data_IF_516916630352
#
_entry.id   IF_516916630352
#
_cell.length_a   1.000
_cell.length_b   1.000
_cell.length_c   1.000
_cell.angle_alpha   90.00
_cell.angle_beta   90.00
_cell.angle_gamma   90.00
#
_symmetry.space_group_name_H-M   'P 1'
#
loop_
_entity.id
_entity.type
_entity.pdbx_description
1 polymer ?
#
# COMPACT_ATOMS: atom_id res chain seq x y z
N UNK A 1 -14.40 -17.57 9.67
CA UNK A 1 -13.57 -16.70 8.41
C UNK A 1 -13.83 -15.47 9.35
N UNK A 2 -13.15 -14.39 9.20
CA UNK A 2 -13.55 -12.84 9.90
C UNK A 2 -13.96 -12.55 8.99
N UNK A 3 -14.93 -11.60 9.48
CA UNK A 3 -15.92 -10.62 9.09
C UNK A 3 -15.20 -9.63 7.83
N UNK A 4 -16.26 -8.73 7.24
CA UNK A 4 -15.78 -7.60 6.91
C UNK A 4 -15.39 -6.40 7.52
N UNK A 5 -13.98 -5.93 7.14
CA UNK A 5 -13.44 -5.28 8.11
C UNK A 5 -12.89 -3.78 7.40
N UNK A 6 -12.66 -2.63 7.90
CA UNK A 6 -12.53 -1.12 7.54
C UNK A 6 -11.54 -0.55 8.30
N UNK A 7 -10.89 -0.18 7.67
CA UNK A 7 -9.30 1.13 8.34
C UNK A 7 -10.53 1.70 9.10
N UNK A 8 -9.90 2.03 10.21
CA UNK A 8 -10.13 3.23 10.84
C UNK A 8 -9.36 4.01 11.44
N UNK A 9 -8.97 5.38 11.53
CA UNK A 9 -8.20 6.46 11.84
C UNK A 9 -8.67 6.70 13.36
N UNK A 10 -7.87 6.26 14.31
CA UNK A 10 -8.13 6.35 15.50
C UNK A 10 -8.21 7.86 16.03
N UNK A 11 -7.98 9.07 15.42
CA UNK A 11 -7.74 10.62 15.10
C UNK A 11 -9.11 10.98 14.80
N UNK A 12 -9.68 10.38 14.16
CA UNK A 12 -11.28 10.67 13.96
C UNK A 12 -12.32 11.06 14.82
N UNK A 13 -11.90 10.43 15.79
CA UNK A 13 -13.13 11.04 17.35
C UNK A 13 -12.71 12.21 17.56
N UNK A 14 -11.89 12.56 17.53
CA UNK A 14 -10.98 14.11 17.89
C UNK A 14 -11.03 15.05 16.83
N UNK A 15 -11.56 15.01 15.54
CA UNK A 15 -11.94 15.84 14.27
C UNK A 15 -12.82 16.66 14.65
N UNK A 16 -12.72 18.41 14.21
CA UNK A 16 -13.72 19.40 14.48
C UNK A 16 -14.36 18.92 12.94
N UNK A 17 -14.70 18.23 12.35
CA UNK A 17 -15.51 17.78 11.67
C UNK A 17 -16.82 16.97 11.98
N UNK A 18 -16.43 15.53 13.27
CA UNK A 18 -17.32 15.18 13.87
C UNK A 18 -18.21 15.83 14.73
N UNK A 19 -17.59 16.54 15.32
CA UNK A 19 -17.92 17.76 16.43
C UNK A 19 -18.97 18.45 15.86
N UNK A 20 -18.46 19.51 14.60
CA UNK A 20 -19.52 19.62 13.69
C UNK A 20 -20.67 19.34 13.58
N UNK A 21 -20.58 18.25 12.79
CA UNK A 21 -22.01 16.69 12.78
C UNK A 21 -22.76 16.69 13.73
N UNK A 22 -21.58 16.66 14.74
CA UNK A 22 -22.73 16.33 16.56
C UNK A 22 -23.46 17.91 16.57
N UNK A 23 -22.87 18.78 16.52
CA UNK A 23 -23.60 20.45 16.88
C UNK A 23 -25.04 19.98 15.77
N UNK A 24 -24.82 20.13 14.50
CA UNK A 24 -25.82 20.13 13.63
C UNK A 24 -26.76 19.06 13.33
N UNK A 25 -26.91 17.85 13.77
CA UNK A 25 -27.51 16.32 13.83
C UNK A 25 -27.88 16.42 15.79
N UNK A 26 -27.59 16.62 16.51
CA UNK A 26 -28.18 16.78 17.98
C UNK A 26 -27.88 15.47 18.36
N UNK A 27 -27.04 15.10 17.97
CA UNK A 27 -26.58 14.27 18.84
C UNK A 27 -24.89 13.96 19.65
N UNK A 28 -24.74 12.86 20.85
CA UNK A 28 -23.38 12.44 20.97
C UNK A 28 -22.06 12.36 19.53
N UNK A 29 -20.88 13.03 19.96
CA UNK A 29 -20.23 12.63 19.11
C UNK A 29 -19.70 11.18 18.85
N UNK A 30 -19.78 10.65 19.78
CA UNK A 30 -19.19 9.15 19.82
C UNK A 30 -20.10 8.66 18.74
N UNK A 31 -21.43 8.71 19.17
CA UNK A 31 -22.48 8.29 18.34
C UNK A 31 -22.26 8.50 16.69
N UNK A 32 -21.90 9.90 16.51
CA UNK A 32 -21.66 10.40 15.05
C UNK A 32 -20.86 9.64 13.98
N UNK A 33 -19.66 9.34 15.35
CA UNK A 33 -18.83 7.59 14.84
C UNK A 33 -19.04 6.54 14.16
N UNK A 34 -20.29 6.06 15.21
CA UNK A 34 -20.47 4.93 14.90
C UNK A 34 -21.44 4.83 13.54
N UNK A 35 -22.40 5.89 13.39
CA UNK A 35 -22.75 6.28 11.89
C UNK A 35 -22.21 6.79 10.92
N UNK A 36 -21.34 7.25 11.35
CA UNK A 36 -20.22 7.25 9.75
C UNK A 36 -19.67 6.23 9.39
N UNK A 37 -19.32 5.23 10.02
CA UNK A 37 -18.82 3.99 10.30
C UNK A 37 -19.67 3.03 9.18
N UNK A 38 -20.93 3.21 9.57
CA UNK A 38 -22.28 2.45 9.15
C UNK A 38 -22.28 3.30 7.37
N UNK A 39 -22.47 4.19 7.28
CA UNK A 39 -21.95 4.86 6.12
C UNK A 39 -21.14 4.57 5.02
N UNK A 40 -19.88 4.56 5.63
CA UNK A 40 -18.44 4.69 5.12
C UNK A 40 -18.41 3.12 4.70
N UNK A 41 -18.71 1.88 5.60
CA UNK A 41 -19.27 0.42 5.26
C UNK A 41 -20.56 -0.10 4.21
N UNK A 42 -21.18 1.02 3.92
CA UNK A 42 -22.56 0.53 2.85
C UNK A 42 -21.26 1.35 1.67
N UNK A 43 -20.48 2.70 1.46
CA UNK A 43 -20.04 2.82 0.27
C UNK A 43 -18.61 1.89 -0.03
N UNK A 44 -18.12 1.06 1.29
CA UNK A 44 -17.04 0.36 0.78
C UNK A 44 -17.65 -1.22 0.37
N UNK A 45 -18.86 -1.32 0.72
CA UNK A 45 -19.68 -3.16 0.20
C UNK A 45 -20.25 -2.57 -1.33
N UNK A 46 -20.44 -1.45 -1.93
CA UNK A 46 -21.35 -1.40 -2.61
C UNK A 46 -21.23 -0.28 -3.84
N UNK A 47 -19.61 -0.33 -3.59
CA UNK A 47 -19.15 0.81 -4.72
C UNK A 47 -17.73 0.81 -4.91
N UNK A 48 -17.30 0.59 -5.80
CA UNK A 48 -15.31 0.20 -6.16
C UNK A 48 -14.72 1.42 -5.71
N UNK A 49 -15.17 2.75 -6.41
CA UNK A 49 -14.34 3.94 -6.50
C UNK A 49 -14.80 4.91 -5.36
N UNK A 50 -15.91 4.87 -4.68
CA UNK A 50 -16.42 5.56 -3.38
C UNK A 50 -17.66 6.28 -4.13
N UNK A 51 -18.05 6.13 -5.82
CA UNK A 51 -19.16 7.19 -6.68
C UNK A 51 -20.14 5.86 -6.38
N UNK A 52 -21.91 6.61 -6.17
CA UNK A 52 -23.29 5.86 -5.90
C UNK A 52 -23.46 6.28 -6.47
N UNK A 53 -23.90 6.00 -8.08
CA UNK A 53 -24.52 6.52 -9.17
C UNK A 53 -26.36 5.58 -8.85
N UNK A 54 -27.38 6.68 -8.91
CA UNK A 54 -28.46 6.63 -7.90
C UNK A 54 -28.79 6.15 -7.07
N UNK A 55 -27.96 6.27 -5.76
CA UNK A 55 -28.30 6.22 -4.17
C UNK A 55 -28.78 7.73 -4.00
N UNK A 56 -29.94 7.97 -3.58
CA UNK A 56 -30.92 8.83 -2.45
C UNK A 56 -30.11 8.52 -1.61
N UNK A 57 -29.77 10.10 -1.10
CA UNK A 57 -29.26 10.36 0.49
C UNK A 57 -30.57 10.30 1.61
N UNK A 58 -31.88 9.93 1.21
CA UNK A 58 -32.99 9.30 1.73
C UNK A 58 -32.90 7.63 2.71
N UNK A 59 -32.00 6.88 1.38
CA UNK A 59 -31.79 5.94 1.62
C UNK A 59 -30.53 6.05 2.67
N UNK A 60 -29.66 6.77 2.96
CA UNK A 60 -28.50 6.71 3.24
C UNK A 60 -28.97 7.34 5.15
N UNK A 61 -29.58 8.10 5.27
CA UNK A 61 -30.33 8.65 6.52
C UNK A 61 -31.09 7.95 6.79
N UNK A 62 -31.93 7.04 6.60
CA UNK A 62 -32.28 5.76 6.81
C UNK A 62 -31.51 4.56 7.53
N UNK A 63 -30.93 4.10 6.85
CA UNK A 63 -29.76 3.09 7.62
C UNK A 63 -29.30 3.88 8.71
N UNK A 64 -28.67 5.35 8.72
CA UNK A 64 -27.92 5.80 9.60
C UNK A 64 -29.07 6.26 10.91
N UNK A 65 -30.15 6.32 10.73
CA UNK A 65 -30.94 6.18 11.53
C UNK A 65 -31.91 7.80 12.29
N UNK A 66 -30.73 8.67 11.22
CA UNK A 66 -30.53 10.51 11.28
C UNK A 66 -31.39 10.91 10.20
N UNK A 67 -32.31 11.80 10.49
CA UNK A 67 -32.83 12.11 8.97
C UNK A 67 -31.42 13.39 9.01
N UNK A 68 -30.94 13.91 7.36
CA UNK A 68 -30.08 14.87 7.45
C UNK A 68 -28.41 14.83 7.11
N UNK A 69 -28.60 13.65 7.70
CA UNK A 69 -27.54 13.21 8.18
C UNK A 69 -26.17 13.37 7.00
N UNK A 70 -26.36 13.05 5.67
CA UNK A 70 -25.99 13.33 4.68
C UNK A 70 -25.57 14.63 4.00
N UNK A 71 -26.49 15.47 4.47
CA UNK A 71 -26.29 16.97 3.98
C UNK A 71 -25.07 17.23 5.61
N UNK A 72 -25.25 16.81 6.39
CA UNK A 72 -24.55 17.52 7.59
C UNK A 72 -22.90 17.04 7.15
N UNK A 73 -23.00 15.72 7.05
CA UNK A 73 -21.24 15.33 5.85
C UNK A 73 -20.94 16.07 4.76
N UNK A 74 -21.85 16.38 4.43
CA UNK A 74 -21.90 17.58 3.17
C UNK A 74 -20.71 18.92 3.50
N UNK A 75 -21.40 19.23 4.78
CA UNK A 75 -21.23 20.43 5.24
C UNK A 75 -19.94 20.30 5.67
N UNK A 76 -19.53 19.53 6.29
CA UNK A 76 -17.87 19.16 6.56
C UNK A 76 -16.89 18.70 5.74
N UNK A 77 -17.41 18.60 4.15
CA UNK A 77 -16.73 18.23 3.45
C UNK A 77 -16.52 16.57 3.06
N UNK A 78 -17.17 15.99 3.72
CA UNK A 78 -16.94 14.38 3.54
C UNK A 78 -17.74 13.36 2.77
N UNK A 79 -18.58 14.22 2.23
CA UNK A 79 -19.49 13.60 0.90
C UNK A 79 -19.54 15.13 0.11
N UNK A 80 -19.45 14.60 -0.79
CA UNK A 80 -19.78 15.58 -2.06
C UNK A 80 -21.10 14.73 -3.03
N UNK A 81 -21.74 16.11 -3.23
CA UNK A 81 -23.45 15.69 -4.49
C UNK A 81 -22.55 16.42 -5.50
N UNK A 82 -22.64 15.62 -6.68
CA UNK A 82 -22.36 16.28 -8.30
C UNK A 82 -23.42 15.97 -9.37
N UNK A 83 -23.80 15.98 -9.72
CA UNK A 83 -24.90 16.22 -11.18
C UNK A 83 -25.92 14.67 -10.28
N UNK A 84 -26.28 14.80 -9.52
CA UNK A 84 -26.91 13.63 -8.54
C UNK A 84 -26.62 12.46 -8.20
N UNK A 85 -25.09 12.08 -8.08
CA UNK A 85 -24.08 11.09 -7.91
C UNK A 85 -23.39 11.61 -6.38
N UNK A 86 -23.92 10.89 -5.40
CA UNK A 86 -22.94 10.93 -4.25
C UNK A 86 -21.54 10.36 -3.83
N UNK A 87 -20.57 10.97 -4.10
CA UNK A 87 -19.33 10.63 -3.52
C UNK A 87 -18.71 11.34 -2.53
N UNK A 88 -17.67 10.05 -1.88
CA UNK A 88 -16.73 10.28 -0.38
C UNK A 88 -15.73 11.14 -1.35
N UNK A 89 -15.13 12.57 -0.89
CA UNK A 89 -13.68 12.97 -1.18
C UNK A 89 -12.65 11.83 -0.06
N UNK A 90 -11.86 11.98 -0.76
CA UNK A 90 -10.45 10.69 0.05
C UNK A 90 -11.28 9.63 0.44
N UNK A 91 -11.90 9.15 0.07
CA UNK A 91 -12.13 7.31 -0.05
C UNK A 91 -10.91 6.58 0.36
N UNK A 92 -9.95 6.59 -0.88
CA UNK A 92 -8.95 5.79 -0.01
C UNK A 92 -8.70 5.94 1.37
N UNK A 93 -8.11 6.87 1.73
CA UNK A 93 -7.80 7.48 2.93
C UNK A 93 -8.51 6.82 4.09
N UNK A 94 -10.04 6.60 3.90
CA UNK A 94 -10.26 5.51 5.06
C UNK A 94 -11.02 4.22 4.24
N UNK A 95 -11.05 3.97 3.17
CA UNK A 95 -11.63 2.66 2.78
C UNK A 95 -10.33 1.73 2.00
N UNK A 96 -9.44 2.54 1.50
CA UNK A 96 -8.34 1.71 0.84
C UNK A 96 -8.70 0.63 0.02
N UNK A 97 -8.18 -0.68 0.00
CA UNK A 97 -8.83 -1.67 -0.84
C UNK A 97 -10.07 -2.07 -0.27
N UNK A 98 -11.22 -1.86 -1.24
CA UNK A 98 -12.76 -2.28 -0.58
C UNK A 98 -13.05 -3.33 -0.08
N UNK A 99 -14.06 -3.18 0.82
CA UNK A 99 -14.64 -4.78 1.34
C UNK A 99 -14.86 -5.81 0.12
N UNK A 100 -16.16 -4.69 -1.03
CA UNK A 100 -16.01 -6.00 -2.16
C UNK A 100 -15.14 -6.14 -2.86
N UNK A 101 -14.00 -5.85 -3.12
CA UNK A 101 -13.08 -6.56 -3.82
C UNK A 101 -12.14 -7.08 -3.06
N UNK A 102 -12.37 -7.13 -1.64
CA UNK A 102 -11.62 -8.51 -0.83
C UNK A 102 -12.78 -9.66 -0.67
N UNK A 103 -13.81 -8.90 -0.78
CA UNK A 103 -15.15 -10.30 -1.13
C UNK A 103 -14.95 -10.85 -1.95
N UNK A 104 -15.16 -10.47 -3.41
CA UNK A 104 -14.95 -10.98 -4.58
C UNK A 104 -13.77 -11.98 -4.64
N UNK A 105 -12.23 -11.21 -4.28
CA UNK A 105 -11.28 -12.29 -3.70
C UNK A 105 -11.53 -13.43 -3.56
N UNK A 106 -12.32 -13.15 -2.22
CA UNK A 106 -12.60 -14.53 -1.05
C UNK A 106 -13.02 -15.73 -1.85
N UNK A 107 -14.22 -14.83 -2.35
CA UNK A 107 -15.35 -15.96 -3.02
C UNK A 107 -14.30 -16.64 -4.42
N UNK A 108 -13.52 -15.70 -5.31
CA UNK A 108 -12.80 -16.45 -6.09
C UNK A 108 -11.89 -17.51 -5.89
N UNK A 109 -11.38 -17.29 -4.79
CA UNK A 109 -10.45 -18.32 -3.64
C UNK A 109 -11.13 -19.49 -3.54
N UNK A 110 -12.41 -19.21 -2.18
CA UNK A 110 -13.28 -20.34 -1.79
C UNK A 110 -13.93 -21.13 -3.41
N UNK A 111 -14.05 -20.39 -4.15
CA UNK A 111 -14.12 -21.39 -5.74
C UNK A 111 -13.43 -22.34 -6.27
N UNK A 112 -11.75 -21.47 -6.32
CA UNK A 112 -10.59 -22.10 -6.76
C UNK A 112 -10.16 -23.70 -5.73
N UNK A 113 -10.65 -23.55 -4.54
CA UNK A 113 -10.20 -23.81 -3.44
C UNK A 113 -10.95 -25.66 -3.76
N UNK A 114 -12.39 -25.11 -3.83
CA UNK A 114 -13.67 -26.17 -4.15
C UNK A 114 -13.23 -26.55 -5.31
N UNK A 115 -12.85 -26.68 -6.71
CA UNK A 115 -12.56 -27.08 -7.75
C UNK A 115 -11.12 -28.15 -7.74
N UNK A 116 -10.45 -27.80 -6.97
CA UNK A 116 -9.03 -28.68 -6.79
C UNK A 116 -8.90 -29.42 -5.56
N UNK A 117 -10.20 -29.80 -4.95
CA UNK A 117 -10.76 -30.54 -3.59
C UNK A 117 -10.08 -32.38 -4.28
N UNK A 118 -9.87 -32.73 -4.83
CA UNK A 118 -9.41 -34.01 -5.45
C UNK A 118 -7.91 -34.63 -5.09
N UNK A 119 -7.02 -33.68 -4.83
CA UNK A 119 -5.54 -34.12 -4.76
C UNK A 119 -4.43 -33.93 -3.60
N UNK A 120 -4.91 -34.75 -2.75
CA UNK A 120 -3.74 -35.00 -1.41
C UNK A 120 -3.10 -35.79 -1.59
N UNK A 121 -2.00 -35.06 -2.55
CA UNK A 121 -0.99 -36.01 -2.32
C UNK A 121 0.25 -35.79 -1.01
N UNK A 122 0.67 -36.92 -0.28
CA UNK A 122 1.06 -36.28 0.76
C UNK A 122 2.31 -36.47 0.72
N UNK A 123 2.95 -35.54 -0.27
CA UNK A 123 4.47 -35.04 -0.20
C UNK A 123 4.88 -33.91 -1.32
N UNK A 124 3.63 -33.00 -0.99
CA UNK A 124 4.80 -31.40 -1.76
C UNK A 124 4.33 -30.63 -0.39
N UNK A 125 5.47 -30.28 -0.06
CA UNK A 125 5.57 -28.84 0.87
C UNK A 125 6.63 -27.96 -0.01
N UNK A 126 5.71 -26.32 -0.14
CA UNK A 126 6.31 -25.36 -0.82
C UNK A 126 5.08 -24.24 -1.72
N UNK A 127 4.27 -23.40 -1.37
CA UNK A 127 4.01 -22.24 -1.80
C UNK A 127 3.18 -22.59 -2.99
N UNK A 128 1.85 -21.95 -3.22
CA UNK A 128 0.89 -21.58 -4.27
C UNK A 128 1.34 -20.91 -5.52
N UNK A 129 1.30 -21.34 -6.52
CA UNK A 129 1.42 -20.77 -7.82
C UNK A 129 0.19 -19.71 -7.77
N UNK A 130 0.65 -18.48 -8.14
CA UNK A 130 -0.49 -17.94 -9.27
C UNK A 130 -0.75 -17.71 -10.41
N UNK A 131 -1.55 -17.64 -11.42
CA UNK A 131 -1.63 -16.61 -12.49
C UNK A 131 -1.93 -17.75 -13.72
N UNK A 132 -3.05 -18.11 -13.90
CA UNK A 132 -3.08 -18.03 -15.81
C UNK A 132 -4.71 -17.23 -16.11
N UNK A 133 -4.76 -16.45 -16.84
CA UNK A 133 -5.10 -15.53 -17.92
C UNK A 133 -6.35 -16.27 -18.03
N UNK A 134 -6.95 -15.41 -18.82
CA UNK A 134 -6.72 -14.95 -20.65
C UNK A 134 -7.97 -13.68 -20.50
N UNK A 135 -7.37 -12.78 -22.02
CA UNK A 135 -7.87 -12.70 -22.82
C UNK A 135 -9.23 -11.52 -23.37
N UNK A 136 -9.31 -11.00 -24.18
CA UNK A 136 -9.41 -10.08 -25.35
C UNK A 136 -9.00 -8.96 -25.70
N UNK A 137 -8.47 -8.84 -26.88
CA UNK A 137 -8.54 -8.71 -27.97
C UNK A 137 -7.07 -7.81 -28.58
N UNK A 138 -6.14 -8.81 -29.49
CA UNK A 138 -5.63 -8.07 -30.50
C UNK A 138 -6.12 -7.70 -31.80
N UNK A 139 -5.05 -6.58 -32.43
CA UNK A 139 -3.70 -6.26 -32.71
C UNK A 139 -4.31 -4.86 -33.48
N UNK A 140 -3.31 -3.75 -33.43
CA UNK A 140 -2.73 -3.33 -34.29
C UNK A 140 -2.06 -1.81 -33.79
N UNK A 141 -0.84 -2.01 -34.73
CA UNK A 141 0.41 -1.51 -34.14
C UNK A 141 0.16 0.00 -34.56
N UNK A 142 0.38 0.88 -33.74
CA UNK A 142 0.79 2.24 -33.75
C UNK A 142 1.32 2.76 -32.25
N UNK A 143 3.01 2.73 -32.11
CA UNK A 143 3.40 3.44 -30.84
C UNK A 143 3.25 5.02 -30.73
N UNK A 144 2.36 5.25 -30.15
CA UNK A 144 1.02 6.47 -29.64
C UNK A 144 2.26 6.46 -28.73
N UNK A 145 2.80 7.99 -28.44
CA UNK A 145 3.51 8.30 -27.35
C UNK A 145 2.92 8.53 -25.62
N UNK A 146 3.24 7.35 -25.17
CA UNK A 146 2.28 7.20 -23.66
C UNK A 146 2.86 8.77 -22.99
N UNK A 147 1.67 8.95 -23.12
CA UNK A 147 1.38 10.46 -22.25
C UNK A 147 2.85 10.17 -20.55
N UNK A 148 3.81 10.53 -20.12
CA UNK A 148 4.40 10.41 -19.05
C UNK A 148 3.95 10.13 -18.06
N UNK A 149 2.70 11.52 -17.81
CA UNK A 149 1.65 11.46 -16.60
C UNK A 149 0.64 9.87 -16.32
N UNK A 150 0.65 9.44 -17.35
CA UNK A 150 -0.54 7.79 -16.92
C UNK A 150 0.71 7.20 -16.13
N UNK A 151 -0.39 6.44 -15.21
CA UNK A 151 0.82 5.38 -14.20
C UNK A 151 0.85 4.02 -15.65
N UNK A 152 1.80 3.39 -15.33
CA UNK A 152 2.38 2.01 -15.83
C UNK A 152 2.91 1.27 -14.99
N UNK A 153 2.54 0.19 -15.54
CA UNK A 153 3.19 -0.94 -14.45
C UNK A 153 4.29 -1.26 -15.41
N UNK A 154 5.36 -1.88 -14.59
CA UNK A 154 6.70 -2.57 -14.81
C UNK A 154 6.82 -3.41 -16.08
N UNK A 155 6.81 -3.39 -17.01
CA UNK A 155 7.08 -4.25 -18.06
C UNK A 155 8.82 -4.95 -17.78
N UNK A 156 8.70 -6.27 -19.05
CA UNK A 156 10.19 -6.57 -19.33
C UNK A 156 10.72 -6.03 -20.44
N UNK A 157 10.18 -5.64 -21.22
CA UNK A 157 10.22 -4.30 -22.45
C UNK A 157 10.60 -2.62 -21.97
N UNK A 158 10.23 -2.60 -20.89
CA UNK A 158 10.36 -1.10 -19.95
C UNK A 158 11.83 -0.49 -20.39
N UNK A 159 11.33 0.57 -21.14
CA UNK A 159 12.65 1.87 -21.31
C UNK A 159 12.45 2.80 -20.62
N UNK A 160 13.44 3.37 -20.14
CA UNK A 160 13.34 4.22 -19.41
C UNK A 160 13.45 6.13 -20.68
N UNK A 161 12.30 6.97 -20.22
CA UNK A 161 12.64 8.27 -21.02
C UNK A 161 13.95 8.65 -20.65
N UNK A 162 14.45 8.92 -21.77
CA UNK A 162 16.06 9.34 -21.93
C UNK A 162 16.06 10.42 -21.93
N UNK A 163 15.13 11.91 -21.70
CA UNK A 163 14.59 13.17 -21.28
C UNK A 163 14.94 13.03 -19.65
N UNK A 164 13.72 12.05 -19.34
CA UNK A 164 13.79 11.59 -17.95
C UNK A 164 15.37 11.67 -17.44
N UNK A 165 15.71 10.19 -17.51
CA UNK A 165 16.99 9.95 -17.38
C UNK A 165 18.06 10.74 -17.09
N UNK A 166 18.35 11.51 -18.23
CA UNK A 166 19.75 12.44 -17.77
C UNK A 166 19.24 13.66 -17.10
N UNK A 167 18.29 14.15 -16.77
CA UNK A 167 17.40 15.34 -15.29
C UNK A 167 17.84 14.30 -14.22
N UNK A 168 17.20 13.50 -13.94
CA UNK A 168 17.47 12.81 -12.79
C UNK A 168 18.93 12.31 -12.32
N UNK A 169 19.52 11.46 -13.79
CA UNK A 169 20.97 11.15 -13.16
C UNK A 169 21.88 12.41 -12.56
N UNK A 170 21.86 13.62 -13.68
CA UNK A 170 22.74 14.73 -13.35
C UNK A 170 22.20 15.78 -12.09
N UNK A 171 20.41 15.42 -11.88
CA UNK A 171 20.76 16.39 -10.35
C UNK A 171 21.19 15.05 -9.09
N UNK A 172 21.57 14.00 -9.30
CA UNK A 172 22.08 13.22 -8.08
C UNK A 172 23.68 12.81 -8.77
N UNK A 173 23.70 13.26 -9.61
CA UNK A 173 25.80 13.40 -9.85
C UNK A 173 26.34 11.65 -10.39
N UNK A 174 25.13 11.10 -10.80
CA UNK A 174 25.71 9.70 -11.56
C UNK A 174 26.05 10.33 -13.17
N UNK A 175 26.95 9.62 -13.72
CA UNK A 175 27.06 9.13 -15.00
C UNK A 175 26.07 8.35 -15.86
N UNK A 176 25.33 8.76 -17.13
CA UNK A 176 25.26 7.88 -18.00
C UNK A 176 25.15 6.31 -18.25
N UNK A 177 26.72 6.27 -17.93
CA UNK A 177 27.63 4.78 -18.34
C UNK A 177 26.62 4.03 -17.42
N UNK A 178 26.34 4.24 -16.03
CA UNK A 178 26.01 3.64 -15.24
C UNK A 178 24.92 2.98 -15.34
N UNK A 179 23.87 3.44 -15.90
CA UNK A 179 22.69 2.79 -16.64
C UNK A 179 22.79 2.05 -17.67
N UNK A 180 23.55 0.61 -17.41
CA UNK A 180 23.55 -0.14 -18.70
C UNK A 180 22.52 -1.04 -18.86
N UNK A 181 22.37 -1.60 -20.19
CA UNK A 181 21.32 -2.15 -20.18
C UNK A 181 20.90 -3.69 -19.33
N UNK A 182 22.25 -4.00 -18.35
CA UNK A 182 22.12 -4.93 -17.63
C UNK A 182 21.69 -4.73 -16.43
N UNK A 183 21.41 -3.48 -16.31
CA UNK A 183 21.45 -2.62 -15.05
C UNK A 183 19.60 -2.31 -15.03
N UNK A 184 19.51 -1.94 -16.46
CA UNK A 184 17.93 -1.86 -16.60
C UNK A 184 17.13 -3.38 -16.25
N UNK A 185 17.87 -4.22 -16.94
CA UNK A 185 16.92 -5.74 -16.74
C UNK A 185 16.99 -6.55 -15.50
N UNK A 186 17.81 -5.46 -14.59
CA UNK A 186 18.09 -6.36 -13.16
C UNK A 186 16.37 -5.22 -12.25
N UNK A 187 17.09 -4.24 -12.61
CA UNK A 187 15.45 -3.37 -12.71
C UNK A 187 14.50 -3.53 -13.13
N UNK A 188 14.02 -4.01 -13.90
CA UNK A 188 12.60 -4.72 -14.51
C UNK A 188 12.38 -5.26 -14.04
N UNK A 189 13.22 -6.56 -13.97
CA UNK A 189 13.12 -7.88 -13.36
C UNK A 189 12.51 -7.97 -11.95
N UNK A 190 13.27 -6.98 -11.13
CA UNK A 190 12.68 -6.54 -9.74
C UNK A 190 11.73 -6.52 -9.56
N UNK A 191 10.83 -5.42 -10.04
CA UNK A 191 9.77 -4.64 -10.30
C UNK A 191 8.69 -4.96 -11.01
N UNK A 192 9.61 -5.68 -12.06
CA UNK A 192 8.18 -6.45 -12.69
C UNK A 192 6.74 -7.68 -11.46
N UNK A 193 7.71 -8.47 -11.09
CA UNK A 193 6.60 -9.59 -10.49
C UNK A 193 6.20 -8.77 -9.08
N UNK A 194 6.39 -7.31 -8.96
CA UNK A 194 5.41 -6.31 -7.69
C UNK A 194 4.49 -6.03 -7.97
N UNK A 195 3.96 -6.22 -9.57
CA UNK A 195 3.07 -5.56 -9.87
C UNK A 195 2.70 -3.77 -9.60
N UNK A 196 4.06 -2.85 -9.39
CA UNK A 196 3.76 -1.79 -8.44
C UNK A 196 3.32 -0.81 -10.18
N UNK A 197 2.51 0.24 -9.98
CA UNK A 197 1.95 0.70 -10.86
C UNK A 197 2.46 2.43 -10.21
N UNK A 198 3.43 3.11 -11.50
CA UNK A 198 3.79 4.33 -11.26
C UNK A 198 4.34 4.99 -12.11
N UNK A 199 3.85 6.64 -12.56
CA UNK A 199 4.62 6.69 -13.92
C UNK A 199 5.67 7.01 -14.05
N UNK A 200 5.73 7.10 -15.51
CA UNK A 200 7.49 7.39 -16.12
C UNK A 200 8.59 8.16 -15.48
N UNK A 201 8.11 9.31 -14.72
CA UNK A 201 9.06 9.40 -13.69
C UNK A 201 9.46 9.01 -12.62
N UNK A 202 8.26 8.68 -12.12
CA UNK A 202 8.64 7.99 -10.75
C UNK A 202 9.61 6.45 -11.10
N UNK A 203 9.12 5.66 -12.12
CA UNK A 203 10.11 4.65 -12.48
C UNK A 203 11.43 5.20 -12.60
N UNK A 204 11.69 6.39 -13.41
CA UNK A 204 12.79 6.68 -13.54
C UNK A 204 13.37 7.10 -12.18
N UNK A 205 13.09 7.91 -11.18
CA UNK A 205 13.46 8.44 -10.44
C UNK A 205 13.87 7.07 -9.44
N UNK A 206 13.01 5.90 -9.52
CA UNK A 206 13.18 4.74 -8.85
C UNK A 206 14.75 4.15 -9.74
N UNK A 207 14.75 4.34 -10.71
CA UNK A 207 16.07 3.69 -11.46
C UNK A 207 17.31 4.32 -10.98
N UNK A 208 17.21 5.31 -11.16
CA UNK A 208 18.53 6.34 -10.48
C UNK A 208 18.64 6.68 -8.66
N UNK A 209 17.68 6.42 -8.24
CA UNK A 209 17.81 5.62 -6.38
C UNK A 209 18.65 4.49 -6.60
N UNK A 210 18.20 3.22 -7.46
CA UNK A 210 18.83 1.97 -7.29
C UNK A 210 20.49 2.21 -7.82
N UNK A 211 20.47 2.67 -8.64
CA UNK A 211 22.32 2.52 -9.00
C UNK A 211 22.67 3.21 -8.74
N UNK A 212 22.36 4.68 -7.64
CA UNK A 212 23.40 5.38 -6.52
C UNK A 212 23.09 4.55 -4.63
N UNK A 213 22.39 3.91 -5.08
CA UNK A 213 22.50 2.81 -3.97
C UNK A 213 23.51 1.23 -4.46
N UNK A 214 23.66 1.17 -5.42
CA UNK A 214 24.68 0.03 -6.13
C UNK A 214 25.74 0.99 -5.97
N UNK A 215 26.46 1.69 -6.73
CA UNK A 215 27.33 2.33 -6.33
C UNK A 215 27.67 2.68 -5.22
N UNK A 216 27.13 2.97 -4.01
CA UNK A 216 27.39 3.01 -2.84
C UNK A 216 27.50 2.04 -2.16
N UNK A 217 27.08 0.73 -2.05
CA UNK A 217 26.96 -0.29 -2.33
C UNK A 217 28.63 -0.91 -2.27
N UNK A 218 28.93 -0.99 -3.55
CA UNK A 218 30.09 -1.50 -4.30
C UNK A 218 30.77 -0.45 -3.82
N UNK A 219 31.13 0.65 -3.27
CA UNK A 219 32.21 1.59 -2.52
C UNK A 219 32.55 0.75 -1.35
N UNK A 220 31.24 0.54 -0.27
CA UNK A 220 31.69 0.17 0.85
C UNK A 220 31.59 -0.90 1.14
N UNK A 221 31.67 -2.10 0.49
CA UNK A 221 32.33 -3.92 -0.30
C UNK A 221 33.87 -3.62 -0.13
N UNK A 222 34.00 -2.83 -0.91
CA UNK A 222 35.63 -2.55 -0.75
C UNK A 222 36.51 -2.24 -0.42
N UNK A 223 36.11 -1.45 0.95
CA UNK A 223 36.64 -0.77 2.18
C UNK A 223 35.82 -1.45 3.81
N UNK A 224 35.95 -2.42 3.88
CA UNK A 224 36.16 -3.42 5.19
C UNK A 224 37.67 -3.86 5.85
N UNK A 225 37.89 -2.60 6.58
CA UNK A 225 39.20 -2.89 7.31
C UNK A 225 39.46 -4.10 8.74
N UNK A 226 40.04 -5.20 8.18
CA UNK A 226 40.16 -6.19 9.21
C UNK A 226 39.96 -5.70 10.57
N UNK A 227 38.99 -6.28 11.30
CA UNK A 227 39.09 -6.13 12.71
C UNK A 227 40.56 -6.93 13.43
N UNK A 228 41.43 -6.17 13.84
CA UNK A 228 42.84 -6.59 14.48
C UNK A 228 42.12 -7.07 15.99
N UNK A 229 42.00 -8.25 15.94
CA UNK A 229 41.98 -9.08 17.55
C UNK A 229 42.98 -8.32 19.02
N UNK A 230 42.41 -7.48 19.60
CA UNK A 230 43.32 -7.31 20.42
C UNK A 230 43.85 -8.25 21.71
N UNK A 231 45.12 -8.10 22.36
CA UNK A 231 46.11 -8.78 22.84
C UNK A 231 45.34 -9.58 24.40
N UNK A 232 44.96 -10.85 24.14
CA UNK A 232 44.45 -11.58 25.34
C UNK A 232 45.03 -10.74 26.70
N UNK A 233 43.69 -10.12 27.23
CA UNK A 233 44.47 -9.16 28.83
C UNK A 233 43.16 -10.10 29.81
N UNK A 234 44.11 -10.56 31.11
CA UNK A 234 43.58 -10.54 32.29
C UNK A 234 42.81 -11.95 32.41
N UNK A 235 43.77 -12.62 33.24
CA UNK A 235 43.26 -13.60 33.52
C UNK A 235 42.45 -13.28 35.20
N UNK A 236 41.02 -14.36 35.04
CA UNK A 236 40.69 -14.22 36.14
C UNK A 236 40.66 -14.47 36.86
N UNK A 237 41.24 -13.90 38.33
CA UNK A 237 42.28 -15.07 39.68
C UNK A 237 40.58 -15.16 40.45
N UNK A 238 40.46 -16.71 40.06
CA UNK A 238 39.49 -17.49 41.12
C UNK A 238 39.61 -17.73 42.29
N UNK A 239 40.48 -17.24 42.64
CA UNK A 239 40.78 -17.90 44.76
C UNK A 239 40.21 -16.37 45.15
N UNK A 240 39.24 -15.46 44.66
CA UNK A 240 39.22 -14.78 45.85
C UNK A 240 37.46 -14.77 46.76
N UNK A 241 38.35 -15.18 47.64
CA UNK A 241 37.68 -15.25 48.89
C UNK A 241 36.97 -14.17 49.64
N UNK A 242 36.58 -12.83 49.20
CA UNK A 242 37.25 -11.52 49.78
C UNK A 242 34.96 -11.45 50.25
N UNK A 243 34.27 -12.62 49.54
CA UNK A 243 32.68 -12.69 50.00
C UNK A 243 32.26 -13.40 51.14
N UNK A 244 33.48 -13.95 51.61
CA UNK A 244 32.87 -14.69 53.16
C UNK A 244 33.06 -14.23 54.59
N UNK A 245 34.00 -12.90 54.04
CA UNK A 245 33.62 -12.10 55.42
C UNK A 245 33.58 -10.94 55.86
N UNK A 246 31.98 -11.37 56.11
CA UNK A 246 31.15 -9.84 56.26
C UNK A 246 29.78 -10.23 57.03
N UNK A 247 29.76 -10.39 58.00
CA UNK A 247 28.45 -11.38 58.92
C UNK A 247 29.11 -11.44 60.49
N UNK A 248 29.83 -10.79 61.39
CA UNK A 248 28.90 -10.81 62.87
C UNK A 248 29.72 -9.62 63.35
N UNK A 249 28.83 -8.40 63.92
CA UNK A 249 29.10 -7.70 64.86
C UNK A 249 30.09 -6.36 64.46
#
# INVERSE_FOLDING_TARGET
>A
MAGDWIKFELTTLDKPEVCQIADLADIDPDAVVGKLMRVWGWFDQQTETGNAPSVSKKLLDRLVGVSGFCDHMKSVAWMIESDGVISLPHFDRHNGKTAKNRLLTAKRVANHKAVNGKSNAANVSGALPKEDLEKNKEPLSAHEPVDPRMPSEMTLDWVPDQTLLETYALHRGLSLDLFTEAVIKAFTGHYEPKGQTNTQAEWVSMLVKWVNNDKVRAAASNVTPFRQKGPPGQDYDDDSVEWLTGGQS
#
